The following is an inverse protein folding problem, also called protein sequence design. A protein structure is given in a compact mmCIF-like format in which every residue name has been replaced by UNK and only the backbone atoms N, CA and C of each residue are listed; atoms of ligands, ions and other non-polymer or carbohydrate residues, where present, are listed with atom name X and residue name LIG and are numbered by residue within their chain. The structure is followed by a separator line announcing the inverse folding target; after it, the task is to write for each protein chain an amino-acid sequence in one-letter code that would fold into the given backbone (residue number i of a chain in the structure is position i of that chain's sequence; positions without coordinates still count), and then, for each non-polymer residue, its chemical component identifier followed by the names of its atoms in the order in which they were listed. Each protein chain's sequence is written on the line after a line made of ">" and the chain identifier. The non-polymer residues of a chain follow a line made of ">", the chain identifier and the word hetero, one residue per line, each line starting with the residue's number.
data_IF_655693254308
#
_entry.id   IF_655693254308
#
_cell.length_a   1.000
_cell.length_b   1.000
_cell.length_c   1.000
_cell.angle_alpha   90.00
_cell.angle_beta   90.00
_cell.angle_gamma   90.00
#
_symmetry.space_group_name_H-M   'P 1'
#
loop_
_entity.id
_entity.type
_entity.pdbx_description
1 polymer ?
#
# COMPACT_ATOMS: atom_id res chain seq x y z
N UNK A 1 -10.57 7.10 -14.69
CA UNK A 1 -10.19 6.97 -12.90
C UNK A 1 -8.98 7.68 -13.00
N UNK A 2 -9.25 8.84 -12.08
CA UNK A 2 -7.81 9.74 -11.69
C UNK A 2 -6.98 9.60 -11.44
N UNK A 3 -6.11 10.14 -12.27
CA UNK A 3 -4.30 10.77 -12.19
C UNK A 3 -4.16 11.84 -11.17
N UNK A 4 -4.07 11.08 -9.50
CA UNK A 4 -4.01 12.30 -8.97
C UNK A 4 -3.09 12.81 -9.10
N UNK A 5 -2.28 14.12 -9.39
CA UNK A 5 -1.18 14.52 -9.36
C UNK A 5 -0.84 15.04 -7.48
N UNK A 6 0.07 13.83 -6.97
CA UNK A 6 0.50 14.00 -5.68
C UNK A 6 1.20 15.12 -5.24
N UNK A 7 0.74 15.86 -4.80
CA UNK A 7 1.25 17.45 -4.59
C UNK A 7 2.80 18.09 -4.35
N UNK A 8 3.06 18.86 -4.34
CA UNK A 8 4.03 19.46 -3.34
C UNK A 8 5.44 18.97 -3.45
N UNK A 9 6.19 19.03 -3.99
CA UNK A 9 7.78 20.19 -4.13
C UNK A 9 7.82 20.80 -2.96
N UNK A 10 7.52 20.29 -1.75
CA UNK A 10 7.52 21.30 -0.22
C UNK A 10 8.52 20.31 0.51
N UNK A 11 10.25 20.62 0.66
CA UNK A 11 11.01 19.98 1.81
C UNK A 11 10.49 18.59 2.33
N UNK A 12 10.82 17.63 1.25
CA UNK A 12 10.18 16.03 0.92
C UNK A 12 10.50 15.52 3.00
N UNK A 13 9.21 15.59 3.69
CA UNK A 13 9.16 15.12 4.60
C UNK A 13 9.06 14.04 4.99
N UNK A 14 9.45 13.27 5.81
CA UNK A 14 9.70 11.52 5.67
C UNK A 14 8.60 10.98 5.59
N UNK A 15 7.23 11.66 6.34
CA UNK A 15 6.10 11.49 5.76
C UNK A 15 5.81 10.96 3.92
N UNK A 16 6.39 12.53 3.26
CA UNK A 16 6.78 12.18 1.66
C UNK A 16 7.25 11.32 1.41
N UNK A 17 8.18 10.55 1.92
CA UNK A 17 9.25 9.57 1.49
C UNK A 17 8.60 8.35 1.91
N UNK A 18 7.90 8.58 2.71
CA UNK A 18 7.33 7.16 3.27
C UNK A 18 5.98 6.96 2.48
N UNK A 19 5.40 7.85 1.78
CA UNK A 19 4.10 7.57 1.20
C UNK A 19 4.79 7.20 -0.52
N UNK A 20 5.75 7.35 -1.37
CA UNK A 20 6.51 7.11 -1.77
C UNK A 20 6.97 5.79 -1.87
N UNK A 21 7.91 5.42 -0.98
CA UNK A 21 7.94 3.94 -0.66
C UNK A 21 6.77 3.15 -0.34
N UNK A 22 6.43 3.38 -0.24
CA UNK A 22 4.78 2.64 0.50
C UNK A 22 4.47 1.66 -0.82
N UNK A 23 3.81 3.39 -1.97
CA UNK A 23 3.68 3.11 -3.32
C UNK A 23 4.66 2.15 -4.23
N UNK A 24 5.52 2.37 -3.68
CA UNK A 24 6.27 1.50 -5.06
C UNK A 24 6.52 0.29 -4.50
N UNK A 25 6.42 0.03 -3.08
CA UNK A 25 5.81 -1.79 -2.62
C UNK A 25 4.89 -2.14 -3.02
N UNK A 26 3.49 -1.70 -3.01
CA UNK A 26 2.47 -1.81 -3.18
C UNK A 26 2.21 -2.33 -4.99
N UNK A 27 2.60 -1.38 -5.07
CA UNK A 27 2.82 -1.65 -6.80
C UNK A 27 3.72 -2.51 -7.29
N UNK A 28 5.20 -2.73 -6.80
CA UNK A 28 5.74 -3.82 -7.29
C UNK A 28 5.43 -5.13 -6.84
N UNK A 29 5.16 -5.52 -6.07
CA UNK A 29 4.76 -6.75 -5.01
C UNK A 29 3.24 -6.87 -5.21
N UNK A 30 2.32 -6.34 -5.21
CA UNK A 30 0.93 -6.56 -5.20
C UNK A 30 0.84 -6.49 -3.80
N UNK A 31 1.33 -5.56 -2.95
CA UNK A 31 1.03 -5.64 -1.26
C UNK A 31 -0.56 -5.55 -0.86
N UNK A 32 -1.00 -6.17 -0.16
CA UNK A 32 -2.71 -6.11 0.02
C UNK A 32 -3.91 -6.18 -1.17
N UNK A 33 -3.33 -6.42 -2.44
CA UNK A 33 -4.03 -6.51 -3.78
C UNK A 33 -4.64 -7.90 -3.51
N UNK A 34 -6.17 -7.91 -2.88
CA UNK A 34 -6.51 -9.30 -3.22
C UNK A 34 -6.81 -9.70 -4.57
N UNK A 35 -6.00 -10.52 -5.18
CA UNK A 35 -5.89 -11.71 -6.51
C UNK A 35 -7.04 -12.10 -6.38
N UNK A 36 -8.12 -11.29 -7.04
CA UNK A 36 -9.56 -11.93 -7.63
C UNK A 36 -9.58 -11.82 -9.15
N UNK A 37 -8.56 -12.54 -10.27
CA UNK A 37 -8.45 -13.36 -11.07
C UNK A 37 -9.17 -14.42 -11.15
N UNK A 38 -10.15 -14.80 -11.71
CA UNK A 38 -10.81 -15.96 -11.41
C UNK A 38 -10.52 -17.69 -12.25
N UNK A 39 -10.69 -18.64 -12.14
CA UNK A 39 -12.57 -19.16 -11.85
C UNK A 39 -12.06 -20.70 -11.52
N UNK A 40 -13.52 -20.90 -10.71
CA UNK A 40 -13.20 -22.29 -10.36
C UNK A 40 -14.16 -22.82 -9.36
N UNK A 41 -14.39 -23.92 -9.83
CA UNK A 41 -15.78 -24.26 -8.85
C UNK A 41 -15.28 -24.73 -7.61
N UNK A 42 -15.99 -24.02 -6.00
CA UNK A 42 -15.85 -24.29 -4.68
C UNK A 42 -14.43 -24.06 -3.92
N UNK A 43 -15.05 -22.91 -3.29
CA UNK A 43 -14.25 -23.00 -2.08
C UNK A 43 -13.19 -21.51 -1.53
N UNK A 44 -14.58 -21.05 -0.77
CA UNK A 44 -14.21 -19.94 0.82
C UNK A 44 -12.83 -19.29 1.04
N UNK A 45 -12.68 -18.67 0.00
CA UNK A 45 -10.87 -17.99 -0.32
C UNK A 45 -11.90 -16.32 0.00
N UNK A 46 -11.82 -16.15 0.77
CA UNK A 46 -12.42 -14.76 1.37
C UNK A 46 -11.73 -13.90 0.06
N UNK A 47 -12.37 -13.00 -0.64
CA UNK A 47 -12.16 -11.66 -1.23
C UNK A 47 -11.90 -11.00 -0.02
N UNK A 48 -10.15 -10.70 0.09
CA UNK A 48 -9.94 -10.29 1.58
C UNK A 48 -10.89 -9.11 1.56
N UNK A 49 -11.20 -8.67 3.01
CA UNK A 49 -12.65 -7.34 2.66
C UNK A 49 -11.68 -6.41 2.30
N UNK A 50 -12.51 -5.44 1.24
CA UNK A 50 -11.67 -3.74 1.12
C UNK A 50 -11.07 -3.61 2.46
N UNK A 51 -11.82 -3.55 3.82
CA UNK A 51 -11.37 -3.08 5.05
C UNK A 51 -10.05 -3.84 5.43
N UNK A 52 -9.63 -5.42 5.32
CA UNK A 52 -8.25 -5.78 5.66
C UNK A 52 -7.37 -5.44 4.12
N UNK A 53 -7.81 -5.23 3.28
CA UNK A 53 -7.02 -4.57 1.99
C UNK A 53 -5.81 -3.20 2.75
N UNK A 54 -7.41 -2.04 2.96
CA UNK A 54 -6.83 -1.05 3.90
C UNK A 54 -6.16 -1.03 5.09
N UNK A 55 -6.08 -2.46 5.89
CA UNK A 55 -5.70 -2.54 6.96
C UNK A 55 -4.33 -2.94 6.60
N UNK A 56 -3.84 -3.70 5.43
CA UNK A 56 -2.62 -4.11 4.84
C UNK A 56 -1.61 -2.56 4.71
N UNK A 57 -2.57 -1.95 4.09
CA UNK A 57 -1.88 -0.97 3.47
C UNK A 57 -1.50 0.25 4.68
N UNK A 58 -2.29 0.67 6.07
CA UNK A 58 -1.74 1.02 6.79
C UNK A 58 -0.52 0.93 7.95
N UNK A 59 -0.55 -1.11 7.43
CA UNK A 59 0.04 -1.62 8.61
C UNK A 59 1.60 -1.04 7.69
N UNK A 60 1.72 -1.44 6.26
CA UNK A 60 3.05 -1.23 5.34
C UNK A 60 3.25 0.62 5.51
N UNK A 61 2.24 1.57 5.30
CA UNK A 61 2.97 2.76 5.44
C UNK A 61 3.63 2.94 6.91
N UNK A 62 3.22 2.46 8.10
CA UNK A 62 3.71 2.57 9.08
C UNK A 62 4.92 1.93 9.51
N UNK A 63 5.87 1.13 8.73
CA UNK A 63 6.85 0.36 8.62
C UNK A 63 7.91 1.20 7.64
N UNK A 64 6.69 1.89 6.38
CA UNK A 64 7.93 2.76 5.67
C UNK A 64 8.12 3.78 6.16
N UNK A 65 6.94 4.39 6.88
CA UNK A 65 7.33 5.55 8.01
C UNK A 65 8.73 5.48 9.35
N UNK A 66 8.71 4.54 9.61
CA UNK A 66 9.72 4.22 10.11
C UNK A 66 11.29 3.51 9.90
N UNK A 67 11.19 3.39 8.70
CA UNK A 67 12.58 2.91 7.84
C UNK A 67 13.02 4.28 7.43
N UNK A 68 11.98 5.27 7.48
CA UNK A 68 12.49 6.99 6.84
C UNK A 68 12.86 7.73 7.62
N UNK A 69 12.47 7.39 9.23
CA UNK A 69 12.56 8.17 10.73
C UNK A 69 13.87 7.78 11.46
N UNK A 70 14.54 6.50 10.41
CA UNK A 70 16.11 6.51 11.15
C UNK A 70 15.83 5.88 12.47
N UNK A 71 14.82 5.25 12.74
CA UNK A 71 14.74 4.34 14.03
C UNK A 71 15.22 3.00 13.36
N UNK A 72 16.94 3.16 13.77
CA UNK A 72 17.39 1.95 13.92
C UNK A 72 17.97 1.45 15.46
#
# INVERSE_FOLDING_TARGET
>A
MDEAPGGASGSRRNEDIALDLMKFVAMTTGYGRTSSSGVGFQGTGAAAKPEEYAGHLLELYSKCLQAVAGKK
#
